data_IF_863236814190
#
_entry.id   IF_863236814190
#
_cell.length_a   1.000
_cell.length_b   1.000
_cell.length_c   1.000
_cell.angle_alpha   90.00
_cell.angle_beta   90.00
_cell.angle_gamma   90.00
#
_symmetry.space_group_name_H-M   'P 1'
#
loop_
_entity.id
_entity.type
_entity.pdbx_description
1 polymer ?
#
# COMPACT_ATOMS: atom_id res chain seq x y z
N UNK A 1 2.76 2.89 2.55
CA UNK A 1 2.08 2.72 2.75
C UNK A 1 1.56 3.61 4.04
N UNK A 2 0.01 3.52 4.19
CA UNK A 2 -0.92 5.04 5.04
C UNK A 2 -2.52 4.01 5.42
N UNK A 3 -2.29 4.25 6.83
CA UNK A 3 -3.58 3.94 7.82
C UNK A 3 -3.85 4.79 8.48
N UNK A 4 -5.31 4.93 8.85
CA UNK A 4 -5.26 5.66 10.09
C UNK A 4 -5.90 5.48 11.15
N UNK A 5 -5.58 5.65 12.32
CA UNK A 5 -6.16 5.07 13.86
C UNK A 5 -6.69 5.52 14.27
N UNK A 6 -7.63 6.32 13.87
CA UNK A 6 -8.99 7.35 14.54
C UNK A 6 -8.48 8.61 15.08
N UNK A 7 -7.17 8.52 15.66
CA UNK A 7 -5.96 10.00 16.13
C UNK A 7 -5.09 10.69 15.22
N UNK A 8 -4.69 9.67 14.70
CA UNK A 8 -3.35 9.82 13.37
C UNK A 8 -2.94 8.92 12.69
N UNK A 9 -2.04 9.75 11.57
CA UNK A 9 -1.87 8.54 10.66
C UNK A 9 -0.41 7.44 11.06
N UNK A 10 -0.77 6.35 10.43
CA UNK A 10 0.34 5.29 10.66
C UNK A 10 0.45 5.07 9.39
N UNK A 11 2.52 5.86 8.90
CA UNK A 11 3.04 5.49 7.83
C UNK A 11 3.95 4.23 8.15
N UNK A 12 4.02 4.08 7.00
CA UNK A 12 5.54 2.75 6.52
C UNK A 12 5.69 3.98 4.94
N UNK A 13 6.97 4.23 4.90
CA UNK A 13 8.12 4.96 3.62
C UNK A 13 8.54 3.58 3.12
N UNK A 14 8.43 3.45 1.89
CA UNK A 14 8.97 2.58 1.17
C UNK A 14 10.30 2.98 0.44
N UNK A 15 11.12 1.97 0.04
CA UNK A 15 12.76 2.51 -0.89
C UNK A 15 12.05 3.65 -1.53
N UNK A 16 13.09 3.82 -2.45
CA UNK A 16 13.47 4.73 -3.93
C UNK A 16 13.30 3.39 -4.91
N UNK A 17 12.47 3.74 -5.94
CA UNK A 17 12.46 2.60 -6.80
C UNK A 17 13.36 2.86 -8.08
N UNK A 18 13.93 1.89 -8.69
CA UNK A 18 14.43 2.38 -9.91
C UNK A 18 13.49 2.50 -11.29
N UNK A 19 13.34 3.48 -12.17
CA UNK A 19 12.80 3.51 -13.25
C UNK A 19 13.19 2.53 -14.10
N UNK A 20 11.67 1.98 -14.74
CA UNK A 20 11.91 1.09 -16.03
C UNK A 20 12.21 -0.46 -15.48
N UNK A 21 12.25 -0.87 -14.18
CA UNK A 21 12.13 -1.97 -13.78
C UNK A 21 10.67 -2.65 -13.24
N UNK A 22 9.82 -3.44 -13.60
CA UNK A 22 9.21 -4.26 -12.76
C UNK A 22 9.65 -4.22 -11.46
N UNK A 23 8.14 -3.79 -10.46
CA UNK A 23 8.90 -4.54 -8.89
C UNK A 23 7.59 -5.03 -8.64
N UNK A 24 6.76 -5.89 -7.85
CA UNK A 24 6.55 -6.51 -7.20
C UNK A 24 6.19 -5.39 -5.52
N UNK A 25 4.78 -5.17 -5.25
CA UNK A 25 4.72 -4.12 -4.20
C UNK A 25 3.40 -4.47 -3.57
N UNK A 26 3.07 -5.31 -2.07
CA UNK A 26 2.28 -5.41 -1.22
C UNK A 26 2.78 -4.90 -0.28
N UNK A 27 1.37 -4.07 0.27
CA UNK A 27 0.59 -3.81 1.58
C UNK A 27 -0.18 -4.93 1.92
N UNK A 28 -0.29 -4.92 3.08
CA UNK A 28 -1.09 -5.87 4.06
C UNK A 28 -1.42 -4.83 5.40
N UNK A 29 -2.95 -5.15 5.70
CA UNK A 29 -2.81 -4.88 7.35
C UNK A 29 -3.58 -5.90 8.19
N UNK A 30 -3.62 -5.48 9.41
CA UNK A 30 -4.05 -6.75 10.17
C UNK A 30 -4.38 -5.71 11.44
N UNK A 31 -5.42 -5.96 12.33
CA UNK A 31 -5.44 -5.55 13.64
C UNK A 31 -3.82 -5.79 15.27
N UNK A 32 -3.23 -6.64 14.12
CA UNK A 32 -2.56 -7.77 15.14
C UNK A 32 -1.24 -7.12 14.66
N UNK A 33 -0.85 -7.04 13.39
CA UNK A 33 0.29 -7.17 12.56
C UNK A 33 0.44 -5.63 12.21
N UNK A 34 -0.33 -4.88 12.07
CA UNK A 34 -0.29 -3.45 11.90
C UNK A 34 0.00 -3.47 10.11
N UNK A 35 0.50 -2.35 9.58
CA UNK A 35 0.67 -2.30 8.34
C UNK A 35 2.01 -2.96 8.15
N UNK A 36 2.01 -3.74 6.75
CA UNK A 36 3.39 -4.34 6.49
C UNK A 36 3.58 -3.80 4.95
N UNK A 37 4.68 -4.08 4.69
CA UNK A 37 5.36 -3.40 3.58
C UNK A 37 6.20 -4.39 2.48
N UNK A 38 5.61 -4.66 1.50
CA UNK A 38 6.95 -6.24 0.97
C UNK A 38 7.30 -5.89 -0.50
N UNK A 39 8.37 -5.57 -0.38
CA UNK A 39 8.85 -5.29 -1.84
C UNK A 39 9.62 -6.19 -2.82
N UNK A 40 9.51 -6.72 -3.68
CA UNK A 40 9.83 -8.19 -4.57
C UNK A 40 9.35 -9.39 -3.40
N UNK A 41 8.29 -9.13 -2.51
CA UNK A 41 8.45 -10.27 -1.65
C UNK A 41 8.95 -10.56 -0.89
N UNK A 42 9.83 -9.78 -0.26
CA UNK A 42 10.72 -9.66 0.82
C UNK A 42 9.93 -8.58 1.98
N UNK A 43 10.10 -8.63 2.99
CA UNK A 43 9.11 -7.44 3.82
C UNK A 43 10.18 -6.59 4.44
N UNK A 44 9.44 -5.00 4.04
CA UNK A 44 10.57 -4.00 3.51
C UNK A 44 10.22 -3.36 4.90
N UNK A 45 9.44 -3.49 5.35
CA UNK A 45 8.59 -2.77 6.46
C UNK A 45 7.62 -2.46 7.25
N UNK A 46 7.60 -2.01 7.90
CA UNK A 46 5.97 -2.44 9.17
C UNK A 46 6.06 -1.14 10.53
N UNK A 47 4.41 -1.04 10.41
CA UNK A 47 4.36 -0.29 11.87
C UNK A 47 3.81 -1.21 12.69
N UNK A 48 3.47 -0.62 14.10
CA UNK A 48 3.07 -1.13 15.63
C UNK A 48 1.30 -1.67 15.05
N UNK A 49 0.90 -2.68 15.73
CA UNK A 49 -0.41 -3.22 16.05
C UNK A 49 -1.59 -1.85 15.81
N UNK A 50 -2.36 -2.01 15.36
CA UNK A 50 -3.35 -0.80 15.71
C UNK A 50 -4.58 -1.04 15.06
N UNK A 51 -5.34 -0.38 15.44
CA UNK A 51 -7.03 -0.45 14.88
C UNK A 51 -7.43 0.60 14.08
N UNK A 52 -7.82 0.01 12.83
CA UNK A 52 -8.04 1.29 11.48
C UNK A 52 -9.50 1.93 11.78
N UNK A 53 -9.64 3.09 12.10
CA UNK A 53 -10.24 4.02 12.54
C UNK A 53 -11.53 4.54 11.02
N UNK A 54 -12.16 3.38 10.74
CA UNK A 54 -13.33 3.37 9.57
C UNK A 54 -13.76 4.80 9.62
N UNK A 55 -14.17 5.83 8.70
CA UNK A 55 -14.74 6.25 8.42
C UNK A 55 -16.82 6.25 7.92
N UNK A 56 -16.64 4.82 7.89
CA UNK A 56 -18.20 4.47 7.42
C UNK A 56 -18.89 5.00 6.34
N UNK A 57 -17.84 5.25 5.27
CA UNK A 57 -18.29 5.85 3.85
C UNK A 57 -17.70 4.52 3.52
N UNK A 58 -18.18 4.56 1.62
CA UNK A 58 -17.35 3.60 1.01
C UNK A 58 -15.93 4.00 0.56
N UNK A 59 -14.96 2.96 0.25
CA UNK A 59 -13.72 3.38 -0.44
C UNK A 59 -13.78 3.69 -1.68
N UNK A 60 -12.98 4.31 -2.32
CA UNK A 60 -13.35 4.13 -3.86
C UNK A 60 -11.19 3.82 -3.79
N UNK A 61 -10.81 2.71 -4.71
CA UNK A 61 -9.57 2.42 -5.17
C UNK A 61 -9.37 2.54 -6.63
N UNK A 62 -8.76 3.59 -6.62
CA UNK A 62 -8.42 3.80 -7.98
C UNK A 62 -6.76 3.82 -8.52
N UNK A 63 -6.84 3.56 -9.85
CA UNK A 63 -5.36 2.88 -10.35
C UNK A 63 -4.70 4.22 -11.26
N UNK A 64 -3.33 4.93 -11.07
CA UNK A 64 -2.83 5.43 -12.27
C UNK A 64 -3.55 7.23 -12.40
N UNK A 65 -4.27 7.55 -11.19
CA UNK A 65 -4.84 8.53 -11.00
C UNK A 65 -5.99 9.07 -10.17
N UNK A 66 -6.18 10.01 -9.29
CA UNK A 66 -7.29 10.33 -8.58
C UNK A 66 -8.06 11.42 -8.56
N UNK A 67 -9.24 10.60 -9.11
CA UNK A 67 -10.29 11.19 -9.29
C UNK A 67 -10.70 12.42 -9.59
N UNK A 68 -10.33 13.83 -8.52
CA UNK A 68 -10.50 15.04 -8.23
C UNK A 68 -9.10 15.77 -8.18
N UNK A 69 -8.19 14.64 -7.78
CA UNK A 69 -7.11 15.48 -7.87
C UNK A 69 -6.43 16.39 -5.95
N UNK A 70 -7.24 15.76 -5.07
CA UNK A 70 -7.13 16.09 -4.02
C UNK A 70 -5.79 15.70 -3.08
N UNK A 71 -4.76 16.64 -2.94
CA UNK A 71 -3.59 16.15 -2.12
C UNK A 71 -3.86 14.83 -1.24
N UNK A 72 -3.35 13.97 -1.22
CA UNK A 72 -2.33 13.48 -0.01
C UNK A 72 -1.42 14.28 0.86
N UNK A 73 -1.81 15.01 1.86
CA UNK A 73 -1.07 16.13 2.45
C UNK A 73 0.20 15.47 2.93
N UNK A 74 0.59 14.34 3.01
CA UNK A 74 1.54 13.57 3.24
C UNK A 74 2.18 12.08 2.63
N UNK A 75 3.33 12.77 2.87
CA UNK A 75 4.57 11.81 2.08
C UNK A 75 4.85 11.59 0.68
N UNK A 76 4.56 12.40 -0.31
CA UNK A 76 5.58 12.31 -1.22
C UNK A 76 4.95 12.10 -2.51
N UNK A 77 4.08 11.61 -3.08
CA UNK A 77 3.69 11.49 -4.37
C UNK A 77 2.66 13.03 -4.53
N UNK A 78 3.48 13.87 -5.80
CA UNK A 78 3.44 15.14 -6.43
C UNK A 78 1.69 14.65 -7.34
N UNK A 79 0.96 15.27 -7.07
CA UNK A 79 -0.46 15.27 -7.83
C UNK A 79 -0.02 15.19 -9.16
N UNK A 80 -0.07 14.23 -9.64
CA UNK A 80 -0.11 13.78 -10.98
C UNK A 80 -0.28 12.48 -11.68
N UNK A 81 -0.64 12.53 -12.80
CA UNK A 81 -0.89 10.65 -13.22
C UNK A 81 0.55 9.96 -12.96
N UNK A 82 0.45 8.63 -12.78
CA UNK A 82 1.28 8.17 -12.39
C UNK A 82 1.83 7.56 -14.28
N UNK A 83 3.26 7.44 -14.77
CA UNK A 83 3.75 6.80 -15.54
C UNK A 83 4.38 5.71 -15.60
N UNK A 84 4.01 4.77 -15.96
CA UNK A 84 4.90 3.87 -15.49
C UNK A 84 3.71 2.67 -16.26
N UNK A 85 4.06 1.75 -15.99
CA UNK A 85 3.45 -0.04 -16.35
C UNK A 85 2.83 -0.52 -15.25
N UNK A 86 1.39 -1.33 -14.94
CA UNK A 86 0.82 -1.78 -14.13
C UNK A 86 0.72 -2.86 -14.24
N UNK A 87 0.70 -4.24 -13.88
CA UNK A 87 0.16 -5.04 -14.38
C UNK A 87 -0.19 -6.48 -12.83
N UNK A 88 -1.32 -7.10 -12.70
CA UNK A 88 -1.46 -8.04 -12.11
C UNK A 88 -2.07 -7.88 -10.45
N UNK A 89 -3.22 -6.40 -10.62
CA UNK A 89 -3.58 -5.47 -9.35
C UNK A 89 -4.48 -6.48 -8.60
N UNK A 90 -4.16 -6.53 -7.85
CA UNK A 90 -5.14 -7.49 -6.70
C UNK A 90 -5.32 -6.95 -5.36
N UNK A 91 -6.73 -7.14 -4.59
CA UNK A 91 -7.61 -6.28 -3.45
C UNK A 91 -8.14 -7.98 -3.29
N UNK A 92 -7.48 -8.23 -1.39
CA UNK A 92 -8.29 -9.34 -0.85
C UNK A 92 -8.74 -8.30 0.82
N UNK A 93 -9.58 -9.26 0.93
CA UNK A 93 -10.58 -8.67 1.97
C UNK A 93 -9.84 -9.90 3.49
N UNK A 94 -8.48 -9.77 3.48
CA UNK A 94 -7.86 -10.98 4.48
C UNK A 94 -6.17 -10.34 4.12
N UNK A 95 -5.54 -10.25 5.24
CA UNK A 95 -3.83 -10.30 5.28
C UNK A 95 -3.23 -11.43 4.65
N UNK A 96 -2.64 -11.37 3.45
CA UNK A 96 -1.39 -12.01 3.03
C UNK A 96 -0.76 -12.55 3.52
N UNK A 97 -0.23 -13.75 3.74
CA UNK A 97 0.47 -14.49 4.64
C UNK A 97 1.78 -14.54 4.07
N UNK A 98 3.02 -14.38 4.39
CA UNK A 98 4.23 -14.48 3.62
C UNK A 98 4.86 -15.46 2.35
N UNK A 99 3.52 -16.77 2.69
CA UNK A 99 4.00 -17.67 1.67
C UNK A 99 3.19 -17.24 0.35
N UNK A 100 2.24 -16.48 0.38
CA UNK A 100 1.02 -15.47 -0.54
C UNK A 100 1.75 -15.24 -1.00
N UNK A 101 2.95 -13.79 -0.47
CA UNK A 101 3.36 -12.97 -1.22
C UNK A 101 4.32 -13.36 -2.26
N UNK A 102 5.63 -14.23 -1.19
CA UNK A 102 6.79 -14.51 -2.33
C UNK A 102 6.16 -15.95 -3.81
N UNK A 103 5.05 -16.14 -3.47
CA UNK A 103 4.56 -16.95 -4.36
C UNK A 103 3.51 -16.01 -5.76
N UNK A 104 3.59 -14.44 -5.15
CA UNK A 104 2.96 -13.68 -5.92
C UNK A 104 4.05 -12.59 -6.66
N UNK A 105 5.13 -12.87 -5.64
CA UNK A 105 6.38 -12.01 -6.45
C UNK A 105 6.97 -12.82 -7.65
N UNK A 106 7.03 -13.88 -7.71
CA UNK A 106 7.54 -14.57 -8.64
C UNK A 106 6.43 -15.60 -9.39
N UNK A 107 5.77 -14.99 -10.14
CA UNK A 107 4.96 -15.86 -10.42
C UNK A 107 4.83 -16.86 -12.20
#
# INVERSE_FOLDING_TARGET
ALGYNGNSTVQVTGPVLVVGQWVHIVETYSQLNGIRLYINGILYGQSNAFVYGAWGVPMTATLGQPLKGTACAHGGIQIGNYRGEIDEFYIYSRELSQTDITTLANP
#
